data_IF_263272400968
#
_entry.id   IF_263272400968
#
_cell.length_a   1.000
_cell.length_b   1.000
_cell.length_c   1.000
_cell.angle_alpha   90.00
_cell.angle_beta   90.00
_cell.angle_gamma   90.00
#
_symmetry.space_group_name_H-M   'P 1'
#
loop_
_entity.id
_entity.type
_entity.pdbx_description
1 polymer ?
#
# COMPACT_ATOMS: atom_id res chain seq x y z
N UNK A 1 -20.15 10.39 7.17
CA UNK A 1 -18.96 9.03 7.14
C UNK A 1 -18.00 10.08 6.86
N UNK A 2 -16.81 9.55 7.38
CA UNK A 2 -15.40 10.39 6.54
C UNK A 2 -15.11 9.70 5.33
N UNK A 3 -14.33 10.27 4.22
CA UNK A 3 -14.19 9.40 2.93
C UNK A 3 -13.25 8.47 3.33
N UNK A 4 -13.36 7.26 3.14
CA UNK A 4 -12.12 6.29 3.29
C UNK A 4 -11.31 6.36 2.60
N UNK A 5 -10.20 7.16 2.68
CA UNK A 5 -8.71 7.37 2.01
C UNK A 5 -8.15 6.07 1.63
N UNK A 6 -8.56 4.88 2.52
CA UNK A 6 -8.03 4.00 1.91
C UNK A 6 -8.66 2.39 2.15
N UNK A 7 -8.72 1.38 1.78
CA UNK A 7 -9.30 0.22 2.20
C UNK A 7 -8.42 -0.74 2.15
N UNK A 8 -8.52 -1.68 2.83
CA UNK A 8 -7.91 -3.19 3.40
C UNK A 8 -8.16 -4.66 2.82
N UNK A 9 -8.32 -4.94 1.72
CA UNK A 9 -9.08 -6.47 1.27
C UNK A 9 -8.84 -7.21 2.91
N UNK A 10 -9.75 -7.99 2.66
CA UNK A 10 -10.20 -9.45 3.28
C UNK A 10 -8.74 -10.22 3.65
N UNK A 11 -7.88 -10.57 2.58
CA UNK A 11 -7.04 -11.50 2.60
C UNK A 11 -5.57 -10.62 3.34
N UNK A 12 -5.74 -9.07 3.46
CA UNK A 12 -4.40 -8.80 3.41
C UNK A 12 -5.08 -8.02 4.59
N UNK A 13 -6.68 -8.18 5.68
CA UNK A 13 -6.62 -7.82 6.83
C UNK A 13 -6.43 -8.90 7.29
N UNK A 14 -6.39 -10.48 7.31
CA UNK A 14 -6.29 -11.48 8.15
C UNK A 14 -4.74 -11.92 7.92
N UNK A 15 -3.89 -11.31 7.17
CA UNK A 15 -2.59 -11.71 7.36
C UNK A 15 -1.91 -10.89 8.21
N UNK A 16 -2.46 -9.63 8.41
CA UNK A 16 -1.66 -8.19 8.71
C UNK A 16 -2.06 -8.74 10.44
N UNK A 17 -3.33 -8.81 10.93
CA UNK A 17 -3.80 -9.39 12.18
C UNK A 17 -3.06 -10.90 13.02
N UNK A 18 -2.91 -11.82 11.85
CA UNK A 18 -2.08 -13.32 11.89
C UNK A 18 -0.58 -12.76 12.12
N UNK A 19 -0.03 -11.70 11.75
CA UNK A 19 1.09 -11.36 12.45
C UNK A 19 1.44 -10.12 12.90
N UNK A 20 0.10 -9.76 13.58
CA UNK A 20 0.65 -8.87 14.38
C UNK A 20 1.13 -7.49 14.24
N UNK A 21 0.67 -6.90 13.14
CA UNK A 21 1.17 -5.84 12.56
C UNK A 21 -0.17 -4.55 12.55
N UNK A 22 0.01 -3.86 13.14
CA UNK A 22 -0.63 -2.55 13.40
C UNK A 22 -0.50 -1.12 12.14
N UNK A 23 0.65 -1.46 11.27
CA UNK A 23 0.86 -0.36 10.21
C UNK A 23 1.52 -0.85 9.54
N UNK A 24 1.45 -0.55 8.28
CA UNK A 24 1.84 -0.39 6.82
C UNK A 24 1.97 0.82 5.33
N UNK A 25 2.81 0.95 5.73
CA UNK A 25 3.50 1.76 4.62
C UNK A 25 3.60 1.53 3.36
N UNK A 26 2.99 2.35 2.10
CA UNK A 26 3.07 2.24 0.51
C UNK A 26 4.79 2.92 0.10
N UNK A 27 5.25 2.75 -0.48
CA UNK A 27 6.43 2.74 -1.00
C UNK A 27 5.95 2.96 -2.55
N UNK A 28 6.50 3.87 -3.18
CA UNK A 28 6.33 4.28 -4.70
C UNK A 28 7.58 3.73 -4.76
N UNK A 29 8.07 2.65 -5.45
CA UNK A 29 9.42 2.73 -6.40
C UNK A 29 9.60 3.71 -7.19
N UNK A 30 10.02 5.05 -7.59
CA UNK A 30 9.95 5.64 -9.01
C UNK A 30 11.32 4.72 -9.39
N UNK A 31 10.96 3.85 -10.55
CA UNK A 31 12.07 3.07 -11.37
C UNK A 31 13.20 3.91 -11.54
N UNK A 32 13.87 3.37 -11.45
CA UNK A 32 15.47 3.78 -11.45
C UNK A 32 15.91 3.27 -13.09
N UNK A 33 16.43 4.27 -13.96
CA UNK A 33 16.56 4.63 -14.87
C UNK A 33 16.77 3.61 -15.96
N UNK A 34 16.52 2.42 -15.68
CA UNK A 34 17.14 1.39 -16.31
C UNK A 34 15.37 -0.23 -16.49
N UNK A 35 14.37 1.36 -16.22
CA UNK A 35 13.42 0.20 -16.33
C UNK A 35 12.60 -0.49 -17.46
N UNK A 36 12.56 -2.03 -17.38
CA UNK A 36 11.59 -2.29 -18.35
C UNK A 36 10.09 -1.21 -18.24
N UNK A 37 9.85 -1.06 -19.71
CA UNK A 37 8.13 -0.50 -19.33
C UNK A 37 7.36 -1.24 -18.91
N UNK A 38 6.54 -0.90 -17.75
CA UNK A 38 5.32 -1.33 -17.27
C UNK A 38 5.30 -2.57 -15.71
N UNK A 39 6.11 -1.92 -14.84
CA UNK A 39 5.60 -2.41 -13.46
C UNK A 39 6.61 -1.53 -12.67
N UNK A 40 5.47 -0.27 -12.24
CA UNK A 40 5.14 0.53 -11.02
C UNK A 40 4.72 -0.82 -9.95
N UNK A 41 5.52 -1.37 -9.89
CA UNK A 41 4.84 -2.13 -8.19
C UNK A 41 5.05 -0.86 -7.25
N UNK A 42 4.15 -0.60 -6.87
CA UNK A 42 3.91 0.27 -5.65
C UNK A 42 4.02 -1.09 -4.52
N UNK A 43 4.99 -1.03 -3.65
CA UNK A 43 5.18 -1.91 -2.71
C UNK A 43 4.61 -1.35 -1.16
N UNK A 44 4.10 -2.53 -0.84
CA UNK A 44 3.85 -2.40 0.59
C UNK A 44 4.49 -3.06 1.99
N UNK A 45 5.08 -1.93 1.83
CA UNK A 45 6.13 -2.25 3.57
C UNK A 45 5.35 -2.59 4.81
N UNK A 46 6.01 -3.16 5.85
CA UNK A 46 5.31 -3.56 6.97
C UNK A 46 5.89 -2.77 8.14
N UNK A 47 5.04 -1.94 8.86
CA UNK A 47 5.68 -0.93 9.76
C UNK A 47 5.06 0.19 9.10
N UNK A 48 6.02 1.14 10.18
CA UNK A 48 5.90 2.93 9.70
C UNK A 48 6.79 3.07 8.70
N UNK A 49 6.89 3.95 7.54
CA UNK A 49 7.77 4.45 7.00
C UNK A 49 8.80 5.12 7.50
N UNK A 50 10.17 4.65 6.61
CA UNK A 50 11.29 4.87 7.45
C UNK A 50 12.10 6.17 6.44
N UNK A 51 11.32 6.32 5.78
CA UNK A 51 11.36 7.80 5.25
C UNK A 51 10.73 9.10 5.47
N UNK A 52 11.25 10.43 5.48
CA UNK A 52 10.60 11.29 6.10
C UNK A 52 9.36 11.40 5.69
N UNK A 53 8.74 11.52 7.45
CA UNK A 53 7.31 11.48 7.65
C UNK A 53 6.15 12.55 6.86
N UNK A 54 7.23 13.53 6.38
CA UNK A 54 6.35 14.91 5.45
C UNK A 54 5.95 14.64 4.43
N UNK A 55 6.13 13.16 3.63
CA UNK A 55 5.76 13.26 2.38
C UNK A 55 4.59 12.00 2.26
N UNK A 56 3.99 11.25 3.98
CA UNK A 56 3.11 10.81 3.88
C UNK A 56 1.91 11.43 4.47
N UNK A 57 0.66 10.78 3.88
CA UNK A 57 -0.19 10.84 4.50
C UNK A 57 -0.49 9.75 5.40
N UNK A 58 -1.51 9.56 6.50
CA UNK A 58 -2.17 8.44 6.90
C UNK A 58 -3.75 8.78 7.57
N UNK A 59 -4.12 7.22 7.15
CA UNK A 59 -5.23 6.75 7.39
C UNK A 59 -5.05 5.67 7.92
N UNK A 60 -6.66 5.74 9.18
CA UNK A 60 -5.80 4.40 10.14
C UNK A 60 -7.63 3.60 9.49
N UNK A 61 -7.15 2.08 9.37
CA UNK A 61 -8.56 1.42 8.40
C UNK A 61 -8.70 -0.22 9.53
N UNK A 62 -9.82 0.07 10.18
CA UNK A 62 -9.89 -1.19 11.14
C UNK A 62 -8.92 -1.43 12.49
N UNK A 63 -8.30 -0.23 12.90
CA UNK A 63 -7.40 -0.29 13.87
C UNK A 63 -5.83 -0.61 13.22
N UNK A 64 -5.67 -0.41 11.78
CA UNK A 64 -4.49 -0.37 10.99
C UNK A 64 -4.15 0.76 10.50
N UNK A 65 -2.80 1.55 10.94
CA UNK A 65 -2.08 2.54 10.24
C UNK A 65 -1.82 2.38 8.62
N UNK A 66 -2.43 2.85 8.15
CA UNK A 66 -1.95 3.22 6.32
C UNK A 66 -1.02 4.26 5.77
N UNK A 67 0.37 4.14 5.53
CA UNK A 67 0.77 5.08 5.33
C UNK A 67 0.88 5.27 3.76
N UNK A 68 0.93 5.96 2.90
CA UNK A 68 0.86 6.48 1.90
C UNK A 68 1.38 7.84 1.29
N UNK A 69 1.50 8.23 0.28
CA UNK A 69 2.73 9.55 -0.24
C UNK A 69 1.49 10.41 -0.48
N UNK A 70 1.62 11.54 -0.28
CA UNK A 70 0.78 12.95 -0.86
C UNK A 70 0.33 13.06 -2.22
N UNK A 71 1.63 12.53 -2.80
CA UNK A 71 1.67 12.17 -4.76
C UNK A 71 0.94 11.12 -4.86
N UNK A 72 0.29 9.95 -4.17
CA UNK A 72 -0.16 8.89 -4.62
C UNK A 72 -1.52 8.93 -4.81
N UNK A 73 -1.49 9.18 -6.68
CA UNK A 73 -2.86 9.30 -7.30
C UNK A 73 -3.15 7.93 -7.29
N UNK A 74 -4.79 7.88 -6.90
CA UNK A 74 -5.51 6.63 -6.94
C UNK A 74 -6.79 6.92 -7.83
N UNK A 75 -7.02 6.43 -8.75
CA UNK A 75 -8.01 7.03 -9.76
C UNK A 75 -9.61 6.77 -8.94
N UNK A 76 -9.68 6.42 -8.17
CA UNK A 76 -10.94 5.82 -7.15
C UNK A 76 -10.94 6.99 -5.98
N UNK A 77 -9.99 7.68 -6.06
CA UNK A 77 -10.01 8.26 -4.42
C UNK A 77 -9.51 7.69 -3.13
N UNK A 78 -9.16 6.10 -3.46
CA UNK A 78 -8.88 5.01 -2.32
C UNK A 78 -8.20 4.09 -2.49
N UNK A 79 -6.73 4.41 -1.55
CA UNK A 79 -5.58 3.13 -1.91
C UNK A 79 -5.99 1.77 -1.11
N UNK A 80 -6.43 0.81 -2.31
CA UNK A 80 -6.63 -0.42 -1.96
C UNK A 80 -5.49 -1.36 -1.73
N UNK A 81 -5.25 -1.92 -0.27
CA UNK A 81 -4.28 -3.08 -0.26
C UNK A 81 -4.89 -4.28 -0.37
N UNK A 82 -4.33 -5.07 -0.82
CA UNK A 82 -4.46 -6.28 -0.93
C UNK A 82 -3.36 -7.38 -0.81
N UNK A 83 -3.48 -8.94 -0.70
CA UNK A 83 -2.14 -9.46 -0.06
C UNK A 83 -2.49 -11.29 -1.19
N UNK A 84 -1.41 -11.31 -1.69
CA UNK A 84 -1.39 -12.11 -2.43
C UNK A 84 -0.40 -13.19 -1.82
N UNK A 85 -0.25 -14.63 -2.19
CA UNK A 85 0.68 -15.66 -1.35
C UNK A 85 0.48 -16.53 -2.70
N UNK A 86 2.15 -16.34 -2.52
CA UNK A 86 2.97 -16.94 -4.06
C UNK A 86 3.96 -17.89 -2.99
N UNK A 87 4.09 -19.75 -3.31
CA UNK A 87 4.86 -20.55 -2.71
C UNK A 87 5.23 -20.18 -1.10
N UNK A 88 4.35 -20.07 -0.59
CA UNK A 88 4.04 -20.04 1.19
C UNK A 88 4.27 -18.58 1.11
N UNK A 89 5.22 -17.66 0.88
CA UNK A 89 5.31 -16.13 0.94
C UNK A 89 4.20 -15.30 0.88
N UNK A 90 3.42 -14.67 1.56
CA UNK A 90 2.31 -14.09 1.59
C UNK A 90 3.09 -12.57 1.14
N UNK A 91 2.59 -11.61 0.01
CA UNK A 91 3.48 -9.72 -0.18
C UNK A 91 2.07 -9.21 -0.44
N UNK A 92 2.07 -8.01 0.36
CA UNK A 92 1.11 -7.35 0.18
C UNK A 92 1.44 -6.16 -0.75
N UNK A 93 0.27 -5.99 -1.40
CA UNK A 93 0.44 -4.63 -2.52
C UNK A 93 -0.52 -4.04 -2.66
N UNK A 94 -0.84 -2.40 -3.49
CA UNK A 94 -1.60 -1.98 -3.77
C UNK A 94 -2.32 -2.81 -5.19
N UNK A 95 -3.53 -2.97 -5.04
CA UNK A 95 -4.33 -3.21 -6.15
C UNK A 95 -4.77 -1.82 -6.79
N UNK A 96 -5.40 -1.10 -6.41
CA UNK A 96 -5.64 0.30 -7.51
C UNK A 96 -5.02 1.00 -7.87
N UNK A 97 -3.68 0.32 -8.26
CA UNK A 97 -2.13 1.12 -9.19
C UNK A 97 -2.47 0.25 -10.55
N UNK A 98 -3.78 1.16 -11.20
CA UNK A 98 -3.95 0.99 -12.84
C UNK A 98 -3.13 1.78 -13.15
N UNK A 99 -1.48 1.54 -13.92
CA UNK A 99 -0.78 1.95 -14.69
C UNK A 99 -1.25 2.56 -15.80
N UNK A 100 -2.53 3.44 -16.11
CA UNK A 100 -2.79 4.41 -16.81
C UNK A 100 -1.36 4.27 -18.15
N UNK A 101 -1.63 3.59 -19.30
CA UNK A 101 -0.80 3.85 -20.01
C UNK A 101 -1.31 4.64 -21.22
#
# INVERSE_FOLDING_TARGET
>A
MLAKDAAIAPAAMEYLKKKGIDAISVDVIASGCCGAPGIRNASVSKGKPTRDANVYKKTTFDGIDVYYPYYTNVDDGVVRIDAERFLGITTLYVANAESEY
#
